data_IF_707374431247
#
_entry.id   IF_707374431247
#
_cell.length_a   1.000
_cell.length_b   1.000
_cell.length_c   1.000
_cell.angle_alpha   90.00
_cell.angle_beta   90.00
_cell.angle_gamma   90.00
#
_symmetry.space_group_name_H-M   'P 1'
#
loop_
_entity.id
_entity.type
_entity.pdbx_description
1 polymer ?
#
# COMPACT_ATOMS: atom_id res chain seq x y z
N UNK A 1 -16.47 -4.27 40.83
CA UNK A 1 -15.38 -4.30 40.64
C UNK A 1 -14.94 -2.53 40.37
N UNK A 2 -13.73 -2.29 40.47
CA UNK A 2 -13.35 -0.95 40.94
C UNK A 2 -13.37 -0.30 39.57
N UNK A 3 -14.17 1.30 39.28
CA UNK A 3 -13.42 2.49 38.55
C UNK A 3 -12.47 1.56 37.03
N UNK A 4 -10.97 1.80 38.28
CA UNK A 4 -9.61 2.06 38.09
C UNK A 4 -9.92 0.76 36.63
N UNK A 5 -10.44 -0.64 37.32
CA UNK A 5 -10.05 -1.80 36.48
C UNK A 5 -10.92 -1.94 35.57
N UNK A 6 -11.98 -0.87 35.23
CA UNK A 6 -12.77 -0.77 33.79
C UNK A 6 -12.16 0.13 33.18
N UNK A 7 -11.40 1.15 33.69
CA UNK A 7 -10.66 1.80 32.29
C UNK A 7 -9.64 1.32 32.25
N UNK A 8 -8.67 0.64 32.85
CA UNK A 8 -7.58 -0.41 32.37
C UNK A 8 -7.94 -1.29 31.16
N UNK A 9 -8.71 -2.19 31.25
CA UNK A 9 -9.46 -2.80 30.72
C UNK A 9 -10.21 -2.10 29.48
N UNK A 10 -10.89 -0.97 29.43
CA UNK A 10 -10.99 -0.79 28.26
C UNK A 10 -9.79 -0.03 27.31
N UNK A 11 -8.79 0.71 28.15
CA UNK A 11 -7.42 1.07 27.47
C UNK A 11 -6.89 -0.29 26.69
N UNK A 12 -6.79 -1.70 27.46
CA UNK A 12 -6.24 -2.23 26.97
C UNK A 12 -6.68 -2.89 25.71
N UNK A 13 -8.23 -2.93 25.78
CA UNK A 13 -9.03 -3.38 24.38
C UNK A 13 -8.79 -2.71 23.61
N UNK A 14 -8.48 -1.48 23.34
CA UNK A 14 -8.17 -0.02 22.51
C UNK A 14 -7.06 0.18 21.46
N UNK A 15 -5.79 -0.85 22.21
CA UNK A 15 -4.57 -0.90 22.01
C UNK A 15 -4.26 -1.99 20.76
N UNK A 16 -5.37 -2.66 20.96
CA UNK A 16 -4.48 -3.86 20.07
C UNK A 16 -4.84 -3.59 18.91
N UNK A 17 -5.29 -2.26 18.11
CA UNK A 17 -5.73 -2.10 16.91
C UNK A 17 -4.28 -1.25 16.49
N UNK A 18 -3.00 -1.33 17.11
CA UNK A 18 -1.80 -1.43 16.37
C UNK A 18 -1.40 -1.93 15.24
N UNK A 19 -1.80 -1.38 13.99
CA UNK A 19 -1.03 -1.95 12.93
C UNK A 19 0.29 -1.99 12.55
N UNK A 20 0.47 -3.52 12.40
CA UNK A 20 2.19 -3.70 12.96
C UNK A 20 2.60 -3.41 11.20
N UNK A 21 3.32 -2.56 11.25
CA UNK A 21 4.19 -2.44 9.77
C UNK A 21 4.80 -3.24 9.03
N UNK A 22 4.22 -4.01 8.20
CA UNK A 22 4.55 -5.19 7.80
C UNK A 22 5.65 -5.39 6.99
N UNK A 23 6.74 -6.25 7.37
CA UNK A 23 7.97 -6.73 6.80
C UNK A 23 8.10 -6.60 5.56
N UNK A 24 8.31 -6.10 4.51
CA UNK A 24 8.25 -6.20 3.27
C UNK A 24 7.38 -5.14 2.05
N UNK A 25 6.49 -4.65 2.61
CA UNK A 25 5.35 -3.94 2.11
C UNK A 25 6.43 -2.94 1.63
N UNK A 26 5.69 -2.59 0.30
CA UNK A 26 6.17 -1.41 -0.80
C UNK A 26 5.85 -0.06 0.01
N UNK A 27 6.95 0.26 -0.28
CA UNK A 27 7.34 2.11 0.19
C UNK A 27 6.04 2.86 -0.54
N UNK A 28 5.38 2.94 -0.05
CA UNK A 28 4.03 3.77 -0.59
C UNK A 28 4.52 5.03 -0.50
N UNK A 29 3.98 6.11 -1.08
CA UNK A 29 4.25 7.54 -1.28
C UNK A 29 3.94 8.05 -0.05
N UNK A 30 4.39 8.93 0.35
CA UNK A 30 3.91 9.58 2.20
C UNK A 30 2.27 10.23 1.86
N UNK A 31 1.50 9.91 2.66
CA UNK A 31 0.58 10.47 2.87
C UNK A 31 -0.81 9.45 1.81
N UNK A 32 -0.37 8.24 1.55
CA UNK A 32 -1.43 7.24 0.64
C UNK A 32 -1.37 6.07 1.37
N UNK A 33 -2.19 5.61 2.57
CA UNK A 33 -1.91 4.49 3.11
C UNK A 33 -2.37 2.89 2.44
N UNK A 34 -1.91 3.16 1.11
CA UNK A 34 -2.40 1.56 0.10
C UNK A 34 -1.11 2.13 -1.00
N UNK A 35 -0.17 1.19 -1.72
CA UNK A 35 0.40 1.34 -3.12
C UNK A 35 -1.06 1.51 -3.77
N UNK A 36 -0.91 2.82 -4.46
CA UNK A 36 -1.78 3.18 -5.38
C UNK A 36 -1.82 2.54 -7.17
N UNK A 37 -1.25 1.19 -6.96
CA UNK A 37 -1.16 0.50 -8.55
C UNK A 37 -2.37 0.98 -9.49
N UNK A 38 -2.28 1.77 -10.16
CA UNK A 38 -3.57 2.65 -10.37
C UNK A 38 -3.65 2.63 -11.92
N UNK A 39 -4.94 1.26 -12.36
CA UNK A 39 -5.12 0.06 -13.35
C UNK A 39 -3.92 -0.99 -14.22
N UNK A 40 -4.71 -1.27 -14.84
CA UNK A 40 -3.99 -3.14 -14.90
C UNK A 40 -2.97 -2.99 -15.47
N UNK A 41 -2.57 -1.65 -16.59
CA UNK A 41 -1.20 -1.64 -17.07
C UNK A 41 -0.07 -1.32 -16.07
N UNK A 42 -0.37 -0.39 -15.04
CA UNK A 42 0.42 -0.50 -13.90
C UNK A 42 0.74 -1.43 -13.59
N UNK A 43 0.34 -2.44 -13.57
CA UNK A 43 0.34 -3.89 -12.71
C UNK A 43 1.28 -4.87 -13.72
N UNK A 44 0.58 -4.77 -14.54
CA UNK A 44 1.37 -5.62 -15.55
C UNK A 44 2.76 -5.05 -15.60
N UNK A 45 2.96 -3.71 -15.99
CA UNK A 45 4.66 -3.15 -15.51
C UNK A 45 5.04 -3.57 -14.42
N UNK A 46 4.68 -4.38 -13.84
CA UNK A 46 5.11 -4.30 -11.94
C UNK A 46 5.77 -2.81 -11.38
N UNK A 47 4.27 -2.07 -11.53
CA UNK A 47 4.21 -0.78 -11.10
C UNK A 47 5.32 0.10 -11.66
N UNK A 48 6.38 -0.05 -12.76
CA UNK A 48 6.72 0.71 -13.19
C UNK A 48 5.90 1.87 -14.45
N UNK A 49 5.67 2.65 -13.55
CA UNK A 49 4.84 3.61 -14.23
C UNK A 49 5.27 5.59 -14.43
N UNK A 50 6.43 5.43 -13.75
CA UNK A 50 7.30 6.85 -13.79
C UNK A 50 7.18 7.44 -15.23
N UNK A 51 7.77 6.75 -16.21
CA UNK A 51 7.71 7.06 -17.05
C UNK A 51 7.05 7.11 -18.10
N UNK A 52 5.78 6.72 -17.99
CA UNK A 52 4.75 6.03 -18.59
C UNK A 52 4.22 7.19 -19.33
N UNK A 53 3.10 7.19 -20.52
CA UNK A 53 2.92 8.57 -20.78
C UNK A 53 1.49 8.22 -21.90
N UNK A 54 0.30 9.22 -21.66
CA UNK A 54 -0.96 8.79 -22.54
C UNK A 54 -1.77 7.98 -21.99
N UNK A 55 -2.05 8.04 -20.33
CA UNK A 55 -2.45 6.93 -19.53
C UNK A 55 -3.17 7.77 -18.36
N UNK A 56 -4.24 7.58 -18.26
CA UNK A 56 -5.20 7.97 -17.05
C UNK A 56 -5.12 7.78 -16.35
N UNK A 57 -4.19 6.64 -15.86
CA UNK A 57 -3.66 5.90 -14.66
C UNK A 57 -2.23 7.10 -13.80
N UNK A 58 -1.69 7.57 -15.26
CA UNK A 58 -0.79 9.01 -14.36
C UNK A 58 -1.33 10.36 -13.56
N UNK A 59 -2.51 10.44 -13.65
CA UNK A 59 -2.79 11.13 -12.46
C UNK A 59 -2.43 11.24 -10.85
N UNK A 60 -2.24 10.05 -10.68
CA UNK A 60 -1.87 9.53 -9.10
C UNK A 60 -0.08 8.70 -9.45
N UNK A 61 0.73 9.26 -9.74
CA UNK A 61 1.98 8.85 -10.13
C UNK A 61 3.04 10.10 -10.65
N UNK A 62 2.64 9.94 -12.08
CA UNK A 62 3.16 10.87 -13.22
C UNK A 62 2.33 12.27 -13.70
N UNK A 63 1.57 13.27 -12.84
CA UNK A 63 0.36 14.09 -13.94
C UNK A 63 1.13 14.77 -15.25
N UNK A 64 2.70 14.65 -15.07
CA UNK A 64 3.11 14.96 -16.53
C UNK A 64 3.24 14.49 -17.71
N UNK A 65 2.63 12.95 -17.62
CA UNK A 65 2.63 11.40 -18.10
C UNK A 65 0.78 12.11 -19.33
N UNK A 66 0.41 13.05 -17.95
CA UNK A 66 -1.37 13.30 -19.05
C UNK A 66 -0.85 14.01 -20.33
N UNK A 67 0.10 14.69 -20.61
CA UNK A 67 0.10 15.60 -21.72
C UNK A 67 -0.08 14.42 -23.07
N UNK A 68 0.33 13.56 -22.85
CA UNK A 68 0.40 12.33 -23.88
C UNK A 68 -1.08 12.25 -24.59
N UNK A 69 -1.92 12.54 -23.75
CA UNK A 69 -3.73 11.66 -23.57
C UNK A 69 -4.22 12.95 -25.08
N UNK A 70 -4.44 12.09 -25.96
CA UNK A 70 -4.95 13.20 -27.36
C UNK A 70 -6.06 12.90 -27.56
N UNK A 71 -6.97 12.36 -26.90
CA UNK A 71 -8.33 11.81 -26.70
C UNK A 71 -9.17 11.82 -25.37
N UNK A 72 -10.59 11.65 -25.58
CA UNK A 72 -11.49 11.53 -24.04
C UNK A 72 -11.36 9.78 -24.16
N UNK A 73 -10.46 9.84 -22.61
CA UNK A 73 -10.15 8.50 -22.24
C UNK A 73 -10.92 8.15 -21.16
N UNK A 74 -11.93 6.79 -20.71
CA UNK A 74 -12.53 6.38 -19.56
C UNK A 74 -12.11 4.96 -19.33
N UNK A 75 -11.90 4.99 -18.18
CA UNK A 75 -11.33 4.05 -17.42
C UNK A 75 -12.09 3.43 -15.90
N UNK A 76 -12.44 2.10 -15.98
CA UNK A 76 -13.07 1.27 -14.97
C UNK A 76 -12.19 0.24 -14.46
N UNK A 77 -11.58 0.33 -13.25
CA UNK A 77 -10.47 -1.46 -13.03
C UNK A 77 -11.38 -1.29 -11.79
N UNK A 78 -11.07 -2.73 -10.96
CA UNK A 78 -11.40 -3.36 -9.75
C UNK A 78 -9.96 -4.30 -9.85
N UNK A 79 -9.24 -4.24 -8.44
CA UNK A 79 -8.38 -4.86 -7.85
C UNK A 79 -8.26 -6.03 -6.86
N UNK A 80 -8.59 -7.18 -7.33
CA UNK A 80 -8.85 -8.64 -6.27
C UNK A 80 -7.10 -8.96 -5.89
N UNK A 81 -6.78 -8.96 -4.89
CA UNK A 81 -5.75 -9.44 -4.19
C UNK A 81 -5.73 -10.40 -3.25
N UNK A 82 -5.44 -11.77 -3.04
CA UNK A 82 -5.04 -12.85 -1.95
C UNK A 82 -4.08 -12.48 -1.51
N UNK A 83 -3.90 -12.29 -0.06
CA UNK A 83 -3.16 -12.08 0.74
C UNK A 83 -2.71 -13.15 1.74
N UNK A 84 -2.30 -14.16 1.17
CA UNK A 84 -1.23 -15.47 1.45
C UNK A 84 -0.08 -14.41 2.65
N UNK A 85 0.01 -14.23 4.10
CA UNK A 85 1.31 -14.20 4.54
C UNK A 85 1.87 -15.15 5.08
N UNK A 86 3.30 -15.03 4.52
CA UNK A 86 4.09 -15.98 4.89
C UNK A 86 4.88 -15.54 5.53
N UNK A 87 5.52 -15.02 6.94
CA UNK A 87 6.86 -14.61 7.19
C UNK A 87 8.14 -15.58 6.97
N UNK A 88 8.77 -15.06 6.12
CA UNK A 88 9.78 -15.77 5.54
C UNK A 88 10.95 -15.58 6.78
N UNK A 89 10.83 -16.23 8.25
CA UNK A 89 11.64 -15.78 9.30
C UNK A 89 13.22 -16.80 9.31
N UNK A 90 13.76 -15.62 8.09
CA UNK A 90 15.37 -16.06 8.07
C UNK A 90 16.08 -15.85 9.00
N UNK A 91 16.24 -17.13 9.96
CA UNK A 91 17.28 -16.46 10.90
C UNK A 91 18.53 -16.93 10.60
N UNK A 92 18.93 -15.34 10.75
CA UNK A 92 20.34 -15.20 10.55
C UNK A 92 21.24 -14.62 12.12
N UNK A 93 21.66 -15.64 12.41
CA UNK A 93 22.73 -15.49 13.81
C UNK A 93 23.80 -14.87 14.08
N UNK A 94 24.43 -14.17 12.41
CA UNK A 94 25.47 -12.96 12.59
C UNK A 94 24.75 -11.50 11.82
N UNK A 95 24.27 -11.42 12.48
CA UNK A 95 23.62 -9.75 12.53
C UNK A 95 24.67 -8.90 13.04
N UNK A 96 25.88 -9.27 13.91
CA UNK A 96 26.60 -8.43 14.47
C UNK A 96 28.04 -8.33 13.87
N UNK A 97 28.30 -8.82 12.60
CA UNK A 97 29.13 -7.95 12.06
C UNK A 97 29.02 -6.33 11.03
#
# INVERSE_FOLDING_TARGET
MNKQVFIVLATLLVTVSLFAQRRGDQLAFQGLATPQDVGVKSMAMGGATTALSGDLGNLFRNPAGLAGITSLQFSIGSISQSRSWQENQEYRPNRIY
#
